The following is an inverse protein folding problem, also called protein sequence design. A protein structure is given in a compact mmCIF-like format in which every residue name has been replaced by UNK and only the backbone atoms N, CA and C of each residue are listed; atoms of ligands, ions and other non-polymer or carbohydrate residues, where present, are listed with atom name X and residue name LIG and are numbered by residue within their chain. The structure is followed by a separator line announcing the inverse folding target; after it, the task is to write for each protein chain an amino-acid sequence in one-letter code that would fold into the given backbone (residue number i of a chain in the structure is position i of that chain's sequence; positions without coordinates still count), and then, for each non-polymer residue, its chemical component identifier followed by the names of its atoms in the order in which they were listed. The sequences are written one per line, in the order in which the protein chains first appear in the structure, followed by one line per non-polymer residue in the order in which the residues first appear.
data_IF_302771533067
#
_entry.id   IF_302771533067
#
_cell.length_a   1.000
_cell.length_b   1.000
_cell.length_c   1.000
_cell.angle_alpha   90.00
_cell.angle_beta   90.00
_cell.angle_gamma   90.00
#
_symmetry.space_group_name_H-M   'P 1'
#
loop_
_entity.id
_entity.type
_entity.pdbx_description
1 polymer ?
#
# COMPACT_ATOMS: atom_id res chain seq x y z
N UNK A 1 17.99 -10.35 7.61
CA UNK A 1 17.61 -11.39 8.08
C UNK A 1 16.33 -11.72 7.70
N UNK A 2 15.98 -12.90 7.11
CA UNK A 2 14.27 -13.29 7.25
C UNK A 2 13.82 -14.60 8.02
N UNK A 3 13.13 -14.81 8.76
CA UNK A 3 12.87 -15.90 9.38
C UNK A 3 11.01 -16.10 8.56
N UNK A 4 11.02 -17.26 8.38
CA UNK A 4 9.80 -18.28 8.36
C UNK A 4 8.82 -18.43 9.40
N UNK A 5 7.33 -18.71 9.26
CA UNK A 5 6.78 -19.11 10.07
C UNK A 5 6.63 -20.08 10.99
N UNK A 6 6.60 -19.86 12.37
CA UNK A 6 6.90 -20.56 13.16
C UNK A 6 5.87 -22.09 13.19
N UNK A 7 6.54 -23.37 12.92
CA UNK A 7 5.86 -24.16 12.62
C UNK A 7 6.08 -25.17 12.68
N UNK A 8 5.36 -26.96 13.21
CA UNK A 8 5.95 -27.65 13.63
C UNK A 8 6.74 -28.51 12.42
N UNK A 9 7.85 -29.58 12.68
CA UNK A 9 7.91 -29.90 12.11
C UNK A 9 7.84 -31.17 10.48
N UNK A 10 6.83 -30.94 10.69
CA UNK A 10 5.52 -31.52 9.35
C UNK A 10 5.20 -30.12 8.26
N UNK A 11 5.84 -29.12 9.00
CA UNK A 11 5.52 -28.51 8.03
C UNK A 11 6.29 -27.56 7.72
N UNK A 12 7.48 -28.09 7.60
CA UNK A 12 8.94 -27.58 7.19
C UNK A 12 8.56 -26.91 5.87
N UNK A 13 7.90 -27.31 4.82
CA UNK A 13 8.16 -26.61 3.42
C UNK A 13 7.22 -25.33 3.49
N UNK A 14 6.54 -25.82 4.37
CA UNK A 14 5.34 -23.88 4.68
C UNK A 14 6.49 -22.97 5.08
N UNK A 15 6.98 -23.68 6.39
CA UNK A 15 7.89 -22.30 7.38
C UNK A 15 9.27 -21.84 5.37
N UNK A 16 9.49 -22.61 5.10
CA UNK A 16 10.30 -22.49 3.74
C UNK A 16 10.04 -21.33 2.77
N UNK A 17 8.44 -21.95 2.25
CA UNK A 17 8.02 -21.00 1.19
C UNK A 17 7.38 -19.50 2.41
N UNK A 18 7.28 -19.70 3.40
CA UNK A 18 7.24 -18.36 4.07
C UNK A 18 8.15 -17.48 4.49
N UNK A 19 9.41 -18.00 4.18
CA UNK A 19 10.67 -17.78 4.66
C UNK A 19 10.89 -16.76 3.37
N UNK A 20 10.96 -17.59 2.54
CA UNK A 20 11.32 -17.10 0.69
C UNK A 20 10.31 -15.93 0.39
N UNK A 21 9.16 -16.06 1.05
CA UNK A 21 7.75 -15.23 0.87
C UNK A 21 8.50 -13.31 1.36
N UNK A 22 8.77 -13.79 2.84
CA UNK A 22 9.47 -12.62 3.15
C UNK A 22 10.81 -11.82 3.03
N UNK A 23 11.30 -12.93 2.43
CA UNK A 23 12.65 -12.35 1.99
C UNK A 23 12.59 -11.45 0.28
N UNK A 24 11.49 -12.13 -0.26
CA UNK A 24 10.74 -10.95 -1.37
C UNK A 24 10.73 -9.91 -1.24
N UNK A 25 10.09 -9.19 0.41
CA UNK A 25 9.79 -8.26 0.58
C UNK A 25 10.51 -7.60 1.11
N UNK A 26 11.81 -7.98 1.64
CA UNK A 26 13.01 -7.48 2.73
C UNK A 26 13.48 -6.02 1.75
N UNK A 27 13.66 -4.90 2.23
CA UNK A 27 13.43 -3.69 1.54
C UNK A 27 14.86 -3.58 2.87
N UNK A 28 16.18 -2.77 2.05
CA UNK A 28 17.29 -1.98 2.60
C UNK A 28 17.21 -1.34 3.68
N UNK A 29 16.22 -0.86 3.58
CA UNK A 29 15.71 -0.03 5.18
C UNK A 29 15.46 -0.47 6.18
N UNK A 30 15.21 -1.48 6.11
CA UNK A 30 14.97 -2.74 7.49
C UNK A 30 16.12 -3.33 7.92
N UNK A 31 16.47 -2.53 8.71
CA UNK A 31 18.03 -3.58 9.38
C UNK A 31 16.86 -4.55 10.76
N UNK A 32 17.41 -5.65 10.86
CA UNK A 32 17.28 -6.39 11.43
C UNK A 32 16.21 -7.42 10.88
N UNK A 33 15.57 -8.34 11.96
CA UNK A 33 14.80 -9.81 11.15
C UNK A 33 13.21 -9.02 10.69
N UNK A 34 12.55 -9.87 9.82
CA UNK A 34 11.35 -9.79 9.42
C UNK A 34 10.68 -10.46 9.55
N UNK A 35 9.39 -10.89 10.15
CA UNK A 35 8.91 -12.36 10.47
C UNK A 35 7.25 -12.21 9.38
N UNK A 36 7.41 -13.55 8.90
CA UNK A 36 6.36 -13.33 7.52
C UNK A 36 4.86 -13.07 8.48
N UNK A 37 5.00 -13.27 9.75
CA UNK A 37 3.51 -12.67 10.52
C UNK A 37 3.22 -11.43 10.42
N UNK A 38 4.49 -10.30 10.34
CA UNK A 38 4.44 -9.16 10.49
C UNK A 38 4.71 -8.27 8.70
N UNK A 39 3.97 -9.48 8.32
CA UNK A 39 3.64 -8.33 6.42
C UNK A 39 2.27 -9.11 6.53
N UNK A 40 1.70 -7.49 6.00
CA UNK A 40 0.08 -7.32 6.01
C UNK A 40 -0.27 -7.61 4.25
N UNK A 41 -0.22 -6.50 3.72
CA UNK A 41 -0.51 -6.35 2.46
C UNK A 41 0.18 -6.76 1.10
N UNK A 42 1.83 -7.39 1.72
CA UNK A 42 2.87 -7.98 0.75
C UNK A 42 2.27 -9.29 0.28
N UNK A 43 1.60 -10.05 1.41
CA UNK A 43 1.29 -11.01 1.38
C UNK A 43 0.08 -11.53 0.17
N UNK A 44 -0.83 -10.42 0.33
CA UNK A 44 -1.70 -10.26 -0.95
C UNK A 44 -0.91 -9.96 -2.29
N UNK A 45 -0.36 -9.37 -1.97
CA UNK A 45 0.36 -8.84 -3.77
C UNK A 45 1.80 -10.08 -3.84
N UNK A 46 1.74 -10.73 -3.28
CA UNK A 46 3.00 -11.49 -3.40
C UNK A 46 2.26 -12.43 -4.46
N UNK A 47 0.47 -13.03 -4.68
CA UNK A 47 0.63 -13.63 -5.17
C UNK A 47 -0.17 -13.04 -6.58
N UNK A 48 0.15 -12.22 -6.37
CA UNK A 48 -0.25 -10.94 -8.19
C UNK A 48 1.10 -11.26 -8.85
N UNK A 49 1.09 -11.15 -10.35
CA UNK A 49 2.28 -11.25 -11.36
C UNK A 49 2.40 -9.94 -12.04
N UNK A 50 3.34 -9.77 -12.36
CA UNK A 50 3.40 -8.40 -12.89
C UNK A 50 2.46 -7.87 -13.24
N UNK A 51 2.00 -8.45 -14.53
CA UNK A 51 0.50 -7.80 -15.59
C UNK A 51 -0.36 -7.28 -14.75
N UNK A 52 -0.60 -8.35 -13.39
CA UNK A 52 -1.74 -8.03 -12.82
C UNK A 52 -1.80 -7.30 -11.64
N UNK A 53 -0.15 -6.54 -11.37
CA UNK A 53 0.08 -5.46 -10.44
C UNK A 53 0.03 -4.41 -11.23
N UNK A 54 0.30 -4.06 -12.70
CA UNK A 54 0.11 -3.10 -13.59
C UNK A 54 -1.21 -2.57 -14.12
N UNK A 55 -2.01 -3.46 -14.41
CA UNK A 55 -3.46 -3.64 -14.49
C UNK A 55 -4.37 -3.12 -13.54
N UNK A 56 -3.45 -3.57 -12.04
CA UNK A 56 -4.41 -2.78 -10.96
C UNK A 56 -4.04 -1.69 -10.54
N UNK A 57 -2.77 -0.87 -10.79
CA UNK A 57 -2.05 0.26 -10.76
C UNK A 57 -2.71 1.20 -11.70
N UNK A 58 -2.97 0.95 -12.71
CA UNK A 58 -3.60 1.66 -14.15
C UNK A 58 -4.99 1.88 -13.30
N UNK A 59 -5.99 0.80 -13.03
CA UNK A 59 -7.53 0.98 -12.46
C UNK A 59 -7.35 2.36 -11.59
N UNK A 60 -6.52 2.02 -10.73
CA UNK A 60 -6.78 3.09 -9.02
C UNK A 60 -5.46 4.20 -9.17
N UNK A 61 -4.18 4.16 -9.87
CA UNK A 61 -3.36 5.54 -9.66
C UNK A 61 -3.23 6.29 -10.92
N UNK A 62 -3.78 5.42 -11.97
CA UNK A 62 -3.38 6.52 -13.47
C UNK A 62 -3.15 7.62 -13.65
N UNK A 63 -4.55 7.80 -13.45
CA UNK A 63 -5.46 9.43 -13.50
C UNK A 63 -4.28 10.78 -12.48
N UNK A 64 -4.08 10.32 -11.47
CA UNK A 64 -3.65 10.79 -10.40
C UNK A 64 -1.95 11.24 -10.66
N UNK A 65 -1.33 12.30 -10.21
CA UNK A 65 -0.71 12.80 -10.23
C UNK A 65 0.11 12.99 -8.50
N UNK A 66 1.18 12.68 -8.12
CA UNK A 66 2.30 12.95 -7.03
C UNK A 66 2.05 13.19 -6.33
N UNK A 67 0.80 14.55 -6.17
CA UNK A 67 0.54 15.43 -4.93
C UNK A 67 -0.39 14.58 -4.73
N UNK A 68 -1.46 14.27 -5.45
CA UNK A 68 -2.51 13.77 -5.00
C UNK A 68 -2.52 12.52 -4.19
N UNK A 69 -1.45 11.65 -5.01
CA UNK A 69 -1.05 10.24 -4.64
C UNK A 69 -0.65 11.02 -2.82
N UNK A 70 0.41 11.82 -2.55
CA UNK A 70 0.72 12.13 -1.22
C UNK A 70 -0.49 12.53 -0.15
N UNK A 71 -1.59 13.29 -1.06
CA UNK A 71 -2.29 13.38 -0.01
C UNK A 71 -3.50 12.95 0.31
N UNK A 72 -3.93 11.91 -0.72
CA UNK A 72 -4.33 10.52 -0.59
C UNK A 72 -3.32 9.58 0.67
N UNK A 73 -2.58 9.52 0.53
CA UNK A 73 -1.79 8.53 1.67
C UNK A 73 -1.81 9.46 3.00
N UNK A 74 -1.29 10.44 3.16
CA UNK A 74 -1.76 11.26 4.30
C UNK A 74 -3.40 11.57 4.77
N UNK A 75 -4.33 11.26 4.31
CA UNK A 75 -5.69 11.28 4.44
C UNK A 75 -5.98 9.86 4.90
N UNK A 76 -5.56 8.54 4.15
CA UNK A 76 -5.41 7.26 4.94
C UNK A 76 -4.53 6.80 6.07
N UNK A 77 -3.47 7.69 6.49
CA UNK A 77 -2.96 7.76 7.64
C UNK A 77 -3.67 8.04 8.53
N UNK A 78 -4.30 9.30 8.42
CA UNK A 78 -4.95 9.69 9.50
C UNK A 78 -6.51 9.37 9.54
N UNK A 79 -6.40 8.00 9.20
CA UNK A 79 -7.68 7.15 9.59
C UNK A 79 -8.98 7.96 8.55
N UNK A 80 -8.69 8.41 7.72
CA UNK A 80 -9.62 9.17 6.81
C UNK A 80 -10.54 10.52 7.64
N UNK A 81 -9.40 10.89 8.47
CA UNK A 81 -9.72 11.73 9.59
C UNK A 81 -9.64 13.32 8.57
N UNK A 82 -10.46 14.41 8.67
CA UNK A 82 -10.25 15.42 7.54
C UNK A 82 -9.51 16.58 8.70
N UNK A 83 -9.96 16.69 9.64
CA UNK A 83 -9.13 17.35 10.77
C UNK A 83 -7.86 16.96 11.00
N UNK A 84 -7.40 15.74 10.88
CA UNK A 84 -6.05 15.40 11.16
C UNK A 84 -5.47 15.46 9.65
N UNK A 85 -6.02 15.16 8.56
CA UNK A 85 -5.06 15.23 7.58
C UNK A 85 -4.80 17.24 7.31
N UNK A 86 -5.69 17.86 7.25
CA UNK A 86 -5.64 19.04 7.26
C UNK A 86 -4.74 19.98 7.76
N UNK A 87 -4.82 19.08 9.45
CA UNK A 87 -3.38 19.90 10.33
C UNK A 87 -1.94 19.02 9.75
N UNK A 88 -2.08 18.11 9.27
CA UNK A 88 -0.77 17.65 8.71
C UNK A 88 -0.25 18.10 7.15
N UNK A 89 -1.11 18.65 6.66
CA UNK A 89 -0.86 19.34 5.53
C UNK A 89 -0.61 20.56 4.85
N UNK A 90 -1.29 20.85 6.54
CA UNK A 90 -1.11 22.83 6.41
C UNK A 90 -2.22 23.02 5.63
N UNK A 91 -3.00 22.64 5.47
CA UNK A 91 -4.73 22.99 4.75
C UNK A 91 -5.60 23.18 5.57
N UNK A 92 -6.46 24.14 4.60
CA UNK A 92 -7.78 23.95 5.38
C UNK A 92 -8.86 22.94 5.02
N UNK A 93 -9.95 22.52 5.94
CA UNK A 93 -10.85 21.10 5.60
C UNK A 93 -11.38 21.62 4.01
N UNK A 94 -12.01 22.72 3.88
CA UNK A 94 -12.68 22.99 2.48
C UNK A 94 -11.57 23.01 1.31
N UNK A 95 -10.53 22.77 1.95
CA UNK A 95 -9.39 22.79 0.89
C UNK A 95 -9.24 21.23 0.60
N UNK A 96 -8.90 20.63 1.65
CA UNK A 96 -8.77 19.01 1.50
C UNK A 96 -9.43 18.66 1.01
N UNK A 97 -11.47 18.82 1.64
CA UNK A 97 -12.74 18.23 0.61
C UNK A 97 -12.62 18.95 -0.72
N UNK A 98 -12.16 19.74 -1.39
CA UNK A 98 -12.48 20.01 -2.80
C UNK A 98 -11.37 19.54 -3.20
N UNK A 99 -10.12 18.84 -2.96
CA UNK A 99 -9.00 18.12 -3.39
C UNK A 99 -9.40 16.52 -3.59
N UNK A 100 -10.27 16.39 -2.58
CA UNK A 100 -10.78 15.02 -2.34
C UNK A 100 -11.91 14.75 -3.29
N UNK A 101 -12.73 16.11 -3.53
CA UNK A 101 -13.33 15.59 -4.56
C UNK A 101 -12.89 15.71 -6.18
N UNK A 102 -11.85 16.51 -5.97
CA UNK A 102 -10.92 16.39 -7.46
C UNK A 102 -10.82 15.20 -7.62
N UNK A 103 -10.00 14.14 -6.95
CA UNK A 103 -9.31 13.28 -6.96
C UNK A 103 -10.83 11.90 -7.65
N UNK A 104 -11.83 12.19 -6.96
CA UNK A 104 -12.88 11.26 -7.24
C UNK A 104 -13.11 11.51 -8.71
N UNK A 105 -13.66 12.85 -9.24
CA UNK A 105 -13.51 12.91 -10.31
C UNK A 105 -12.55 12.63 -11.80
N UNK A 106 -11.84 13.01 -11.02
CA UNK A 106 -10.65 12.16 -12.35
C UNK A 106 -10.17 11.30 -11.99
N UNK A 107 -10.47 10.07 -11.04
CA UNK A 107 -9.91 8.83 -10.90
C UNK A 107 -11.91 7.98 -10.72
N UNK A 108 -12.80 9.06 -10.92
CA UNK A 108 -13.82 7.56 -10.51
C UNK A 108 -14.10 6.65 -9.44
N UNK A 109 -12.50 7.14 -8.04
CA UNK A 109 -12.78 6.70 -7.46
C UNK A 109 -13.11 7.48 -6.07
N UNK A 110 -14.09 7.76 -5.60
CA UNK A 110 -14.60 8.40 -4.09
C UNK A 110 -13.59 8.32 -2.86
N UNK A 111 -12.72 8.83 -2.71
CA UNK A 111 -11.58 8.69 -1.72
C UNK A 111 -12.63 8.45 0.19
N UNK A 112 -13.51 8.78 0.08
CA UNK A 112 -14.43 9.02 1.34
C UNK A 112 -15.22 7.61 1.50
N UNK A 113 -15.65 7.05 0.33
CA UNK A 113 -16.53 5.86 -0.12
C UNK A 113 -15.50 4.61 0.59
N UNK A 114 -15.73 3.40 1.59
CA UNK A 114 -14.80 2.70 2.08
C UNK A 114 -14.38 1.47 0.94
N UNK A 115 -15.79 1.22 0.04
CA UNK A 115 -14.98 0.24 -0.98
C UNK A 115 -14.13 1.21 -2.30
N UNK A 116 -14.18 2.25 -2.29
CA UNK A 116 -13.36 2.94 -3.40
C UNK A 116 -12.02 3.05 -2.40
N UNK A 117 -12.21 3.80 -1.24
CA UNK A 117 -10.90 4.15 -0.50
C UNK A 117 -9.95 2.83 -0.41
N UNK A 118 -10.69 1.55 0.08
CA UNK A 118 -9.54 0.35 -0.31
C UNK A 118 -8.82 0.63 -1.12
N UNK A 119 -9.56 0.27 -2.67
CA UNK A 119 -8.79 0.16 -3.50
C UNK A 119 -7.84 1.30 -4.13
N UNK A 120 -8.20 2.55 -3.39
CA UNK A 120 -7.11 3.46 -3.66
C UNK A 120 -5.87 3.34 -2.78
N UNK A 121 -6.09 3.21 -1.38
CA UNK A 121 -5.06 2.50 -0.70
C UNK A 121 -4.26 1.50 -0.92
N UNK A 122 -4.87 0.30 -1.69
CA UNK A 122 -4.18 -1.36 -1.47
C UNK A 122 -3.73 -0.16 -3.43
N UNK A 123 -3.72 0.23 -4.00
CA UNK A 123 -3.15 0.99 -4.89
C UNK A 123 -1.83 1.70 -4.83
N UNK A 124 -1.97 2.75 -3.78
CA UNK A 124 -0.93 3.09 -3.21
C UNK A 124 0.25 2.41 -2.47
N UNK A 125 -0.12 1.85 -1.90
CA UNK A 125 0.55 0.11 -1.20
C UNK A 125 1.42 -0.43 -2.02
N UNK A 126 0.69 -0.75 -2.99
CA UNK A 126 0.87 -1.78 -4.28
C UNK A 126 2.35 -0.59 -4.88
N UNK A 127 1.91 0.67 -5.34
CA UNK A 127 3.18 1.08 -6.04
C UNK A 127 4.45 1.33 -4.85
N UNK A 128 4.13 1.41 -4.00
CA UNK A 128 5.30 1.57 -2.82
C UNK A 128 5.60 0.08 -3.08
N UNK A 129 5.48 -1.00 -3.00
CA UNK A 129 6.55 -2.30 -3.13
C UNK A 129 6.77 -2.56 -4.47
N UNK A 130 6.30 -2.08 -5.86
CA UNK A 130 6.85 -2.21 -7.17
C UNK A 130 7.87 -0.84 -7.26
N UNK A 131 7.87 0.31 -6.64
CA UNK A 131 9.33 0.85 -6.48
C UNK A 131 10.14 0.70 -5.69
N UNK A 132 10.19 -0.28 -4.81
CA UNK A 132 11.34 -0.59 -4.03
C UNK A 132 11.97 -2.07 -4.77
N UNK A 133 11.06 -2.76 -5.78
CA UNK A 133 11.63 -3.94 -6.28
C UNK A 133 12.70 -3.44 -7.41
N UNK A 134 11.87 -2.26 -8.16
CA UNK A 134 12.94 -1.49 -9.57
C UNK A 134 14.21 -0.93 -8.72
N UNK A 135 13.99 -0.54 -7.47
CA UNK A 135 15.54 -0.03 -7.22
C UNK A 135 16.28 -0.98 -6.07
N UNK A 136 16.13 -2.03 -6.31
CA UNK A 136 17.17 -3.44 -5.62
C UNK A 136 17.40 -3.55 -7.45
#
# INVERSE_FOLDING_TARGET
MTIGKMTSVYQLCDSYQTAVTAMKHFTAQTEGYIFFDDLGLELIFSGLNPLEKAEFLTKTLSTLDENERHLLTAYFENDMSLSGTSRQLFIHKNTLQYKLNHIFRKSGLNPRAFKDAVMLYLGLNLAKIVRFTFLL
#
